data_IF_444237279813
#
_entry.id   IF_444237279813
#
_cell.length_a   1.000
_cell.length_b   1.000
_cell.length_c   1.000
_cell.angle_alpha   90.00
_cell.angle_beta   90.00
_cell.angle_gamma   90.00
#
_symmetry.space_group_name_H-M   'P 1'
#
loop_
_entity.id
_entity.type
_entity.pdbx_description
1 polymer ?
#
# COMPACT_ATOMS: atom_id res chain seq x y z
N UNK A 1 -4.73 5.29 5.09
CA UNK A 1 -4.09 5.37 5.84
C UNK A 1 -4.82 5.97 7.17
N UNK A 2 -4.56 4.88 8.35
CA UNK A 2 -5.46 5.35 9.42
C UNK A 2 -5.38 7.05 10.01
N UNK A 3 -6.45 7.59 10.12
CA UNK A 3 -6.11 8.91 10.20
C UNK A 3 -6.94 8.44 11.82
N UNK A 4 -5.58 8.67 13.06
CA UNK A 4 -6.34 8.94 14.65
C UNK A 4 -6.81 10.13 14.60
N UNK A 5 -7.37 11.00 14.04
CA UNK A 5 -7.06 12.45 14.67
C UNK A 5 -8.97 12.28 14.93
N UNK A 6 -9.75 11.39 15.11
CA UNK A 6 -11.17 11.23 15.49
C UNK A 6 -11.39 10.37 16.58
N UNK A 7 -10.81 9.43 16.92
CA UNK A 7 -10.55 8.72 18.10
C UNK A 7 -9.88 8.76 19.17
N UNK A 8 -9.97 8.78 20.32
CA UNK A 8 -9.40 9.33 21.78
C UNK A 8 -8.47 7.73 22.02
N UNK A 9 -9.44 6.66 21.70
CA UNK A 9 -8.95 5.81 21.98
C UNK A 9 -7.67 5.14 21.41
N UNK A 10 -7.30 5.63 20.25
CA UNK A 10 -6.13 5.12 19.88
C UNK A 10 -5.78 6.33 19.26
N UNK A 11 -5.87 7.94 19.98
CA UNK A 11 -5.18 8.81 20.43
C UNK A 11 -3.95 8.41 21.63
N UNK A 12 -5.21 7.41 22.67
CA UNK A 12 -4.46 7.39 23.65
C UNK A 12 -3.61 5.78 23.61
N UNK A 13 -3.81 5.03 22.88
CA UNK A 13 -2.75 3.93 22.31
C UNK A 13 -1.54 4.68 21.73
N UNK A 14 -1.24 5.64 20.72
CA UNK A 14 -0.29 6.41 20.26
C UNK A 14 0.53 6.85 21.27
N UNK A 15 -0.51 8.02 22.18
CA UNK A 15 0.23 8.44 23.21
C UNK A 15 1.16 7.45 24.29
N UNK A 16 0.45 6.58 24.63
CA UNK A 16 0.77 5.47 25.78
C UNK A 16 2.26 4.68 24.92
N UNK A 17 2.72 4.37 23.63
CA UNK A 17 3.61 3.90 23.37
C UNK A 17 4.73 5.04 23.10
N UNK A 18 4.50 6.78 22.93
CA UNK A 18 5.34 7.62 23.02
C UNK A 18 6.20 8.01 24.40
N UNK A 19 5.09 7.41 25.61
CA UNK A 19 5.77 7.63 27.10
C UNK A 19 6.43 6.80 27.74
N UNK A 20 5.98 5.24 27.06
CA UNK A 20 6.60 3.75 27.23
C UNK A 20 8.17 3.59 26.98
N UNK A 21 8.72 2.81 28.01
CA UNK A 21 9.81 2.99 27.73
C UNK A 21 10.47 2.29 26.64
N UNK A 22 11.56 2.74 25.91
CA UNK A 22 11.72 2.69 24.59
C UNK A 22 11.90 1.06 24.25
N UNK A 23 12.81 0.01 24.63
CA UNK A 23 12.75 -1.22 24.50
C UNK A 23 11.48 -1.80 24.51
N UNK A 24 10.37 -1.62 25.44
CA UNK A 24 8.86 -2.05 25.75
C UNK A 24 8.20 -1.28 24.22
N UNK A 25 8.58 -0.32 23.45
CA UNK A 25 7.93 0.23 22.59
C UNK A 25 8.66 -0.77 21.30
N UNK A 26 10.05 -0.73 21.30
CA UNK A 26 10.65 -1.70 20.17
C UNK A 26 10.27 -2.70 20.00
N UNK A 27 9.93 -3.83 21.30
CA UNK A 27 9.73 -4.70 21.12
C UNK A 27 7.96 -4.91 20.47
N UNK A 28 7.24 -4.24 21.43
CA UNK A 28 5.61 -4.13 20.36
C UNK A 28 6.16 -3.87 19.32
N UNK A 29 6.44 -3.10 18.40
CA UNK A 29 6.33 -2.40 17.15
C UNK A 29 7.28 -3.58 16.43
N UNK A 30 8.05 -4.69 17.18
CA UNK A 30 8.57 -5.71 16.09
C UNK A 30 7.80 -6.88 16.21
N UNK A 31 6.85 -6.99 17.22
CA UNK A 31 5.26 -8.39 17.28
C UNK A 31 4.18 -7.15 16.61
N UNK A 32 4.16 -6.25 16.84
CA UNK A 32 3.39 -5.85 15.77
C UNK A 32 3.51 -6.39 14.31
N UNK A 33 4.90 -5.97 13.27
CA UNK A 33 4.97 -6.49 12.39
C UNK A 33 5.11 -7.79 12.02
N UNK A 34 5.40 -8.70 13.00
CA UNK A 34 5.85 -10.29 12.92
C UNK A 34 4.26 -10.47 12.72
N UNK A 35 3.37 -9.94 14.07
CA UNK A 35 2.09 -10.48 13.20
C UNK A 35 0.92 -10.00 12.57
N UNK A 36 0.94 -8.83 11.74
CA UNK A 36 0.49 -7.59 11.04
C UNK A 36 1.33 -8.14 9.79
N UNK A 37 2.24 -8.21 9.31
CA UNK A 37 2.78 -8.42 8.17
C UNK A 37 1.99 -9.80 7.36
N UNK A 38 2.28 -10.98 7.92
CA UNK A 38 1.73 -12.36 7.25
C UNK A 38 0.08 -12.11 6.47
N UNK A 39 -0.78 -11.09 7.49
CA UNK A 39 -1.80 -11.12 6.98
C UNK A 39 -2.16 -10.44 6.35
N UNK A 40 -1.77 -8.81 6.23
CA UNK A 40 -1.56 -8.20 5.12
C UNK A 40 -1.12 -8.48 3.90
N UNK A 41 0.19 -9.32 4.01
CA UNK A 41 0.90 -9.68 2.83
C UNK A 41 -0.59 -10.79 1.69
N UNK A 42 -0.79 -11.52 2.88
CA UNK A 42 -1.94 -12.66 2.00
C UNK A 42 -2.73 -12.30 1.05
N UNK A 43 -3.44 -10.81 2.54
CA UNK A 43 -4.75 -9.80 1.72
C UNK A 43 -4.46 -9.10 0.45
N UNK A 44 -3.45 -9.01 0.08
CA UNK A 44 -2.74 -8.18 -0.92
C UNK A 44 -2.68 -9.05 -1.84
N UNK A 45 -2.06 -10.17 -1.81
CA UNK A 45 -1.90 -11.33 -2.87
C UNK A 45 -2.81 -11.74 -3.35
N UNK A 46 -4.23 -12.39 -2.34
CA UNK A 46 -5.54 -12.56 -2.79
C UNK A 46 -5.94 -11.69 -3.83
N UNK A 47 -6.15 -10.15 -3.94
CA UNK A 47 -6.29 -9.52 -4.61
C UNK A 47 -5.44 -9.47 -5.95
N UNK A 48 -3.92 -9.61 -6.13
CA UNK A 48 -3.13 -9.42 -7.06
C UNK A 48 -3.63 -10.58 -7.95
N UNK A 49 -4.47 -9.89 -9.01
CA UNK A 49 -5.59 -11.08 -10.15
C UNK A 49 -4.34 -11.05 -11.09
N UNK A 50 -3.40 -10.20 -11.69
CA UNK A 50 -2.44 -9.98 -12.63
C UNK A 50 -1.03 -10.16 -12.04
N UNK A 51 0.00 -10.40 -13.13
CA UNK A 51 1.43 -10.73 -12.38
C UNK A 51 1.60 -9.21 -12.54
N UNK A 52 1.25 -8.27 -13.29
CA UNK A 52 1.62 -6.88 -12.99
C UNK A 52 1.29 -6.77 -11.82
N UNK A 53 -0.05 -6.60 -11.20
CA UNK A 53 -0.58 -6.30 -10.08
C UNK A 53 0.74 -6.64 -8.54
N UNK A 54 1.41 -8.26 -8.53
CA UNK A 54 1.98 -8.76 -8.43
C UNK A 54 3.59 -7.78 -8.10
N UNK A 55 3.89 -7.90 -8.91
CA UNK A 55 5.02 -6.99 -9.45
C UNK A 55 5.32 -5.65 -9.00
N UNK A 56 4.08 -5.00 -9.36
CA UNK A 56 4.22 -3.49 -8.80
C UNK A 56 3.45 -3.42 -7.53
N UNK A 57 2.56 -4.37 -6.76
CA UNK A 57 1.70 -3.91 -5.78
C UNK A 57 1.90 -5.05 -5.06
N UNK A 58 1.92 -6.05 -4.71
CA UNK A 58 1.90 -6.98 -4.28
C UNK A 58 3.65 -7.41 -3.34
N UNK A 59 4.07 -7.35 -4.32
CA UNK A 59 5.81 -7.46 -3.72
C UNK A 59 6.17 -6.77 -3.35
N UNK A 60 6.31 -5.26 -2.80
CA UNK A 60 5.87 -4.30 -2.12
C UNK A 60 5.21 -4.22 -0.96
N UNK A 61 4.25 -5.03 -0.54
CA UNK A 61 3.16 -5.18 0.63
C UNK A 61 4.57 -5.56 1.57
N UNK A 62 4.29 -4.62 2.74
CA UNK A 62 4.74 -5.10 4.33
C UNK A 62 3.97 -4.00 5.10
N UNK A 63 4.03 -4.39 6.47
CA UNK A 63 3.30 -3.29 7.87
C UNK A 63 5.09 -2.87 8.15
N UNK A 64 4.73 -1.08 8.22
CA UNK A 64 5.97 -0.27 8.33
C UNK A 64 4.92 -0.43 10.29
N UNK A 65 6.53 -0.80 11.10
CA UNK A 65 6.17 -0.66 12.97
C UNK A 65 6.74 0.67 13.27
N UNK A 66 5.55 1.38 12.77
CA UNK A 66 5.52 2.82 13.39
C UNK A 66 4.54 2.88 14.19
N UNK A 67 4.21 4.49 14.51
CA UNK A 67 3.35 5.01 16.08
C UNK A 67 2.03 5.62 15.32
N UNK A 68 0.86 5.39 15.00
CA UNK A 68 0.56 4.29 14.39
C UNK A 68 1.32 3.29 13.14
N UNK A 69 1.27 2.15 13.16
CA UNK A 69 1.58 1.38 12.13
C UNK A 69 1.14 1.70 11.06
N UNK A 70 2.12 1.47 9.91
CA UNK A 70 1.28 1.92 8.27
C UNK A 70 1.67 0.84 7.39
N UNK A 71 0.34 0.66 7.12
CA UNK A 71 0.32 -0.97 6.20
C UNK A 71 1.06 -0.06 4.51
N UNK A 72 1.48 -0.87 3.94
CA UNK A 72 1.98 -0.30 2.66
C UNK A 72 2.12 -1.30 2.11
N UNK A 73 1.66 -0.64 0.57
CA UNK A 73 1.90 -1.56 -0.62
C UNK A 73 2.42 -0.27 -1.69
N UNK A 74 3.13 -1.72 -2.25
CA UNK A 74 3.92 -1.10 -3.73
C UNK A 74 4.96 -0.29 -3.33
N UNK A 75 6.19 -0.99 -2.09
CA UNK A 75 7.21 -0.22 -1.77
C UNK A 75 8.35 -0.55 -2.83
N UNK A 76 8.60 -1.04 -3.61
CA UNK A 76 9.41 -1.48 -4.39
C UNK A 76 10.47 -0.54 -5.20
N UNK A 77 11.44 -0.13 -4.92
CA UNK A 77 12.49 0.66 -5.77
C UNK A 77 12.68 0.63 -7.43
N UNK A 78 13.24 -1.60 -7.41
CA UNK A 78 13.66 -1.94 -8.42
C UNK A 78 13.03 -1.48 -9.78
N UNK A 79 13.36 -1.05 -10.68
CA UNK A 79 12.81 -0.85 -12.32
C UNK A 79 12.66 -2.24 -12.28
N UNK A 80 11.29 -2.16 -13.33
CA UNK A 80 10.86 -3.28 -14.23
C UNK A 80 11.38 -3.53 -15.33
N UNK A 81 11.53 -4.30 -16.09
CA UNK A 81 12.34 -4.25 -17.89
C UNK A 81 11.77 -3.17 -18.36
N UNK A 82 10.11 -3.14 -18.81
CA UNK A 82 9.90 -1.32 -19.19
C UNK A 82 10.59 -0.64 -18.31
N UNK A 83 11.09 0.30 -17.64
CA UNK A 83 11.79 0.94 -16.83
C UNK A 83 10.87 1.72 -15.83
N UNK A 84 9.37 1.02 -15.40
CA UNK A 84 8.48 1.56 -14.87
C UNK A 84 8.84 0.98 -13.43
N UNK A 85 8.93 1.95 -12.13
CA UNK A 85 9.69 1.82 -10.78
C UNK A 85 8.44 1.88 -9.98
N UNK A 86 7.90 0.66 -9.53
CA UNK A 86 6.69 0.52 -9.01
C UNK A 86 6.34 1.31 -7.62
N UNK A 87 6.88 2.03 -6.80
CA UNK A 87 7.03 2.52 -5.68
C UNK A 87 6.10 4.48 -6.16
N UNK A 88 7.05 4.46 -7.47
CA UNK A 88 6.27 6.22 -7.97
C UNK A 88 5.11 5.73 -8.76
N UNK A 89 4.78 4.53 -9.78
CA UNK A 89 3.91 4.56 -10.59
C UNK A 89 2.80 3.61 -10.20
N UNK A 90 2.84 2.99 -9.04
CA UNK A 90 1.41 1.97 -8.59
C UNK A 90 0.51 2.66 -8.33
N UNK A 91 0.23 3.88 -8.16
CA UNK A 91 -1.06 4.09 -8.37
C UNK A 91 -2.35 4.55 -9.82
N UNK A 92 -1.30 4.28 -10.72
CA UNK A 92 -2.25 3.97 -11.87
C UNK A 92 -2.71 2.53 -12.35
N UNK A 93 -1.79 1.50 -11.17
CA UNK A 93 -2.33 0.19 -11.41
C UNK A 93 -3.75 -0.15 -9.99
N UNK A 94 -3.13 0.38 -9.10
CA UNK A 94 -4.48 0.68 -8.00
C UNK A 94 -5.56 0.92 -8.15
N UNK A 95 -5.58 2.19 -8.70
CA UNK A 95 -7.25 2.83 -9.45
C UNK A 95 -6.82 3.26 -10.69
N UNK A 96 -6.24 2.51 -11.37
CA UNK A 96 -6.93 2.18 -13.09
C UNK A 96 -6.55 3.61 -13.47
N UNK A 97 -7.35 3.89 -15.09
CA UNK A 97 -7.32 4.90 -16.09
C UNK A 97 -8.51 4.93 -16.51
N UNK A 98 -9.14 6.11 -17.31
CA UNK A 98 -9.91 6.09 -18.62
C UNK A 98 -9.24 5.51 -19.72
N UNK A 99 -9.58 3.54 -19.82
CA UNK A 99 -9.29 3.31 -20.74
C UNK A 99 -9.06 3.77 -22.21
N UNK A 100 -10.11 4.19 -22.69
CA UNK A 100 -10.37 4.29 -23.75
C UNK A 100 -10.40 6.02 -24.32
N UNK A 101 -9.35 6.55 -23.32
CA UNK A 101 -8.51 8.19 -23.75
C UNK A 101 -7.65 7.67 -24.77
N UNK A 102 -8.29 8.94 -25.89
CA UNK A 102 -7.74 8.74 -27.27
C UNK A 102 -6.73 10.00 -27.10
N UNK A 103 -5.40 9.94 -27.59
CA UNK A 103 -4.71 11.18 -27.75
C UNK A 103 -4.30 11.03 -29.04
N UNK A 104 -4.19 12.22 -29.99
CA UNK A 104 -3.95 12.79 -31.22
C UNK A 104 -2.56 13.42 -31.58
N UNK A 105 -1.65 13.16 -32.04
CA UNK A 105 -1.07 13.88 -32.17
C UNK A 105 -0.26 13.97 -33.64
N UNK A 106 0.59 14.67 -34.10
CA UNK A 106 0.96 15.02 -35.60
C UNK A 106 2.31 14.71 -35.51
N UNK A 107 2.97 13.86 -36.07
CA UNK A 107 4.34 13.13 -36.36
C UNK A 107 5.16 13.67 -37.88
N UNK A 108 6.01 14.08 -38.11
CA UNK A 108 6.74 14.04 -38.85
C UNK A 108 6.63 12.68 -39.72
N UNK A 109 6.50 12.46 -41.06
CA UNK A 109 6.87 10.79 -41.96
C UNK A 109 7.90 10.77 -41.77
N UNK A 110 8.57 9.41 -41.24
CA UNK A 110 10.22 9.05 -41.41
C UNK A 110 10.45 8.62 -42.73
N UNK A 111 9.67 8.29 -43.61
CA UNK A 111 9.86 7.81 -45.19
C UNK A 111 9.90 8.24 -45.55
N UNK A 112 9.20 10.20 -45.46
CA UNK A 112 8.73 10.45 -46.99
C UNK A 112 8.50 12.50 -46.21
N UNK A 113 8.04 13.44 -47.23
CA UNK A 113 8.30 14.72 -47.02
C UNK A 113 6.49 14.49 -45.93
N UNK A 114 5.99 15.56 -45.38
CA UNK A 114 5.00 15.81 -44.45
C UNK A 114 4.51 15.18 -43.11
N UNK A 115 3.50 15.39 -42.56
CA UNK A 115 2.97 14.79 -41.19
C UNK A 115 1.84 14.37 -41.40
N UNK A 116 1.78 12.97 -40.45
CA UNK A 116 0.78 12.12 -40.07
C UNK A 116 -0.43 12.48 -38.71
N UNK A 117 -1.68 12.31 -38.89
CA UNK A 117 -2.13 12.62 -37.38
C UNK A 117 -1.99 11.09 -37.07
N UNK A 118 -1.38 10.63 -35.58
CA UNK A 118 -1.17 9.89 -35.51
C UNK A 118 -2.44 9.84 -34.09
N UNK A 119 -3.29 8.35 -34.17
CA UNK A 119 -4.06 8.40 -32.96
C UNK A 119 -4.35 7.65 -32.30
N UNK A 120 -3.97 7.16 -31.25
CA UNK A 120 -3.74 6.36 -30.28
C UNK A 120 -4.38 6.47 -28.62
N UNK A 121 -4.17 5.01 -28.17
CA UNK A 121 -5.07 4.67 -26.95
C UNK A 121 -3.67 4.95 -26.39
N UNK A 122 -3.71 6.13 -24.78
CA UNK A 122 -2.24 6.20 -24.12
C UNK A 122 -2.85 5.72 -22.87
N UNK A 123 -3.89 4.91 -22.36
CA UNK A 123 -4.12 4.12 -21.25
C UNK A 123 -4.80 2.73 -21.13
N UNK A 124 -4.31 2.05 -22.36
CA UNK A 124 -5.14 0.97 -22.14
C UNK A 124 -4.42 -0.04 -21.58
N UNK A 125 -3.45 -0.11 -21.43
CA UNK A 125 -2.14 -0.58 -20.37
C UNK A 125 -2.32 -0.71 -18.88
N UNK A 126 -3.25 0.29 -18.09
CA UNK A 126 -3.79 0.58 -17.34
C UNK A 126 -5.33 -0.15 -16.95
N UNK A 127 -5.57 -0.73 -15.96
CA UNK A 127 -6.84 -1.27 -15.46
C UNK A 127 -8.22 -0.66 -15.42
N UNK A 128 -9.03 -0.50 -15.63
CA UNK A 128 -10.52 0.36 -15.30
C UNK A 128 -10.17 0.96 -14.40
N UNK A 129 -10.78 2.17 -14.61
CA UNK A 129 -10.96 2.91 -13.29
C UNK A 129 -11.48 2.62 -12.08
N UNK A 130 -11.07 2.11 -11.02
CA UNK A 130 -11.61 2.11 -9.44
C UNK A 130 -11.50 2.42 -8.94
N UNK A 131 -12.47 3.79 -8.15
CA UNK A 131 -11.63 4.87 -7.25
C UNK A 131 -11.50 4.60 -5.82
N UNK A 132 -12.05 3.47 -5.12
CA UNK A 132 -12.11 2.68 -4.16
C UNK A 132 -10.49 1.93 -4.32
N UNK A 133 -9.62 1.94 -5.37
CA UNK A 133 -8.62 1.02 -5.75
C UNK A 133 -9.28 -0.81 -5.68
N UNK A 134 -8.33 -1.15 -6.56
CA UNK A 134 -8.59 -2.83 -6.47
C UNK A 134 -7.54 -3.48 -5.85
N UNK A 135 -6.59 -3.60 -5.02
CA UNK A 135 -5.38 -4.69 -4.55
C UNK A 135 -5.21 -3.66 -3.07
N UNK A 136 -4.74 -2.93 -3.11
CA UNK A 136 -3.95 -2.63 -2.03
C UNK A 136 -4.90 -1.72 -0.75
N UNK A 137 -5.88 -0.71 -1.61
CA UNK A 137 -6.92 -0.07 -0.99
C UNK A 137 -7.70 -1.35 -0.72
N UNK A 138 -8.17 -1.67 -1.26
CA UNK A 138 -9.30 -3.17 -1.69
C UNK A 138 -9.15 -4.04 0.02
N UNK A 139 -7.69 -4.40 0.01
CA UNK A 139 -7.38 -5.44 0.86
C UNK A 139 -7.32 -4.20 2.43
N UNK A 140 -7.03 -3.08 2.47
CA UNK A 140 -7.10 -2.57 3.38
C UNK A 140 -8.24 -1.80 4.43
N UNK A 141 -9.18 -2.10 3.32
CA UNK A 141 -10.81 -1.85 3.36
C UNK A 141 -11.06 -2.96 4.15
N UNK A 142 -11.02 -4.18 3.75
CA UNK A 142 -11.22 -5.59 4.43
C UNK A 142 -10.49 -6.12 5.83
N UNK A 143 -9.42 -5.55 5.86
CA UNK A 143 -8.70 -5.92 7.24
C UNK A 143 -8.26 -5.19 8.16
N UNK A 144 -8.39 -3.65 7.33
CA UNK A 144 -7.79 -2.43 8.51
C UNK A 144 -8.40 -2.54 9.86
N UNK A 145 -9.93 -2.86 9.82
CA UNK A 145 -10.27 -2.69 11.41
C UNK A 145 -9.54 -3.82 12.21
N UNK A 146 -9.48 -5.34 11.82
CA UNK A 146 -9.20 -6.50 12.70
C UNK A 146 -7.48 -6.11 12.91
N UNK A 147 -6.64 -5.55 12.10
CA UNK A 147 -5.84 -4.92 12.02
C UNK A 147 -5.09 -3.72 13.72
N UNK A 148 -6.23 -2.90 13.54
CA UNK A 148 -6.63 -2.23 14.65
C UNK A 148 -6.39 -2.69 15.51
N UNK A 149 -7.73 -3.06 15.62
CA UNK A 149 -7.99 -4.51 17.00
C UNK A 149 -6.76 -5.40 17.59
N UNK A 150 -5.91 -6.23 16.33
CA UNK A 150 -4.70 -6.98 16.75
C UNK A 150 -3.74 -5.80 17.27
N UNK A 151 -3.29 -4.39 16.96
CA UNK A 151 -2.22 -3.88 17.42
C UNK A 151 -2.87 -3.46 18.80
N UNK A 152 -3.73 -2.87 18.85
CA UNK A 152 -4.32 -2.49 20.55
C UNK A 152 -4.28 -3.73 21.31
N UNK A 153 -4.82 -5.03 21.03
CA UNK A 153 -4.59 -5.82 21.92
C UNK A 153 -3.22 -6.63 22.30
N UNK A 154 -2.17 -6.29 21.29
CA UNK A 154 -0.62 -6.28 21.46
C UNK A 154 0.14 -5.90 22.37
N UNK A 155 -0.30 -3.84 22.11
CA UNK A 155 -0.10 -3.37 22.99
C UNK A 155 -0.73 -3.69 24.54
N UNK A 156 -1.94 -3.93 24.87
CA UNK A 156 -2.11 -4.31 26.31
C UNK A 156 -1.35 -5.44 26.94
N UNK A 157 -1.19 -6.65 25.62
CA UNK A 157 -0.86 -7.89 26.38
C UNK A 157 0.52 -7.29 26.71
N UNK A 158 1.59 -6.47 25.69
CA UNK A 158 2.83 -6.56 26.14
C UNK A 158 3.07 -5.74 27.22
N UNK A 159 2.26 -4.69 27.53
CA UNK A 159 2.23 -3.90 28.84
C UNK A 159 2.21 -4.72 30.10
N UNK A 160 1.13 -5.40 29.71
CA UNK A 160 0.85 -6.57 31.02
C UNK A 160 1.95 -7.38 31.54
N UNK A 161 2.17 -8.24 30.54
CA UNK A 161 3.43 -8.94 29.99
C UNK A 161 4.60 -8.43 30.94
N UNK A 162 5.08 -7.45 30.66
CA UNK A 162 5.93 -6.23 31.42
C UNK A 162 5.47 -5.89 32.89
N UNK A 163 4.68 -5.92 33.11
CA UNK A 163 4.13 -5.45 34.64
C UNK A 163 4.19 -6.47 35.45
N UNK A 164 3.95 -8.15 34.55
CA UNK A 164 4.10 -9.28 35.47
C UNK A 164 6.24 -9.34 35.40
N UNK A 165 6.38 -8.58 35.23
CA UNK A 165 8.09 -9.55 34.68
C UNK A 165 8.46 -10.33 33.93
N UNK A 166 7.36 -10.65 33.16
CA UNK A 166 7.68 -11.63 32.00
C UNK A 166 7.96 -10.95 30.60
#
# INVERSE_FOLDING_TARGET
MLKVGDHRELQAAVLALKVMNRDLSKDIRRATVQTMNPVWREEVNSRARSETDRLIIAKGARIAGGNPPKAVAASSRRKLSGGLVPVESWAGFEFGSERDRIRSYRRRNRSGSGTHRVTRHTMRQLPARTPKGRVGYAAFAEVGPRMVSLWISLIVKKTHDAFEGK
#
